data_IF_807442714737
#
_entry.id   IF_807442714737
#
_cell.length_a   1.000
_cell.length_b   1.000
_cell.length_c   1.000
_cell.angle_alpha   90.00
_cell.angle_beta   90.00
_cell.angle_gamma   90.00
#
_symmetry.space_group_name_H-M   'P 1'
#
loop_
_entity.id
_entity.type
_entity.pdbx_description
1 polymer ?
#
# COMPACT_ATOMS: atom_id res chain seq x y z
N UNK A 1 -21.49 -13.27 -23.36
CA UNK A 1 -22.29 -12.60 -22.66
C UNK A 1 -21.28 -12.12 -21.70
N UNK A 2 -20.05 -10.83 -21.42
CA UNK A 2 -19.68 -10.42 -20.90
C UNK A 2 -18.56 -11.45 -20.12
N UNK A 3 -17.68 -11.90 -20.52
CA UNK A 3 -16.41 -12.17 -19.95
C UNK A 3 -15.28 -10.73 -19.82
N UNK A 4 -15.80 -9.92 -19.34
CA UNK A 4 -15.31 -8.92 -18.90
C UNK A 4 -15.07 -8.62 -17.28
N UNK A 5 -14.77 -9.43 -16.76
CA UNK A 5 -14.78 -9.27 -14.79
C UNK A 5 -13.76 -8.97 -14.34
N UNK A 6 -13.72 -7.53 -14.96
CA UNK A 6 -12.72 -6.85 -13.28
C UNK A 6 -10.98 -7.33 -13.59
N UNK A 7 -10.52 -6.40 -14.87
CA UNK A 7 -9.48 -5.34 -14.48
C UNK A 7 -9.41 -4.42 -14.19
N UNK A 8 -9.59 -4.44 -12.69
CA UNK A 8 -9.42 -3.40 -11.50
C UNK A 8 -7.63 -3.00 -11.19
N UNK A 9 -7.09 -2.37 -11.56
CA UNK A 9 -6.19 -2.20 -11.42
C UNK A 9 -6.15 -1.54 -10.05
N UNK A 10 -5.03 -2.24 -9.10
CA UNK A 10 -4.71 -1.74 -8.08
C UNK A 10 -4.59 -0.41 -8.26
N UNK A 11 -5.04 0.74 -7.26
CA UNK A 11 -5.70 2.05 -6.44
C UNK A 11 -3.43 2.50 -6.14
N UNK A 12 -2.75 2.71 -7.25
CA UNK A 12 -1.67 3.51 -7.10
C UNK A 12 -1.58 4.67 -5.95
N UNK A 13 -0.83 4.64 -4.95
CA UNK A 13 -0.60 5.30 -3.94
C UNK A 13 0.97 5.89 -3.94
N UNK A 14 1.33 6.93 -4.69
CA UNK A 14 2.56 7.08 -5.20
C UNK A 14 2.99 8.10 -3.95
N UNK A 15 3.87 7.84 -2.94
CA UNK A 15 4.81 8.19 -1.88
C UNK A 15 4.31 7.44 -0.48
N UNK A 16 5.34 6.53 -0.14
CA UNK A 16 5.83 5.53 1.07
C UNK A 16 5.69 6.20 2.27
N UNK A 17 5.64 7.92 2.56
CA UNK A 17 5.74 8.21 3.63
C UNK A 17 4.10 8.48 4.42
N UNK A 18 3.80 9.30 5.64
CA UNK A 18 3.25 9.15 7.02
C UNK A 18 1.63 8.56 6.14
N UNK A 19 1.44 10.20 5.08
CA UNK A 19 0.04 10.06 4.48
C UNK A 19 -0.16 9.13 3.92
N UNK A 20 0.95 8.87 3.09
CA UNK A 20 0.41 8.00 1.75
C UNK A 20 0.53 6.37 2.43
N UNK A 21 1.17 5.91 3.37
CA UNK A 21 0.87 4.92 3.97
C UNK A 21 -0.59 4.66 4.83
N UNK A 22 -1.07 6.08 5.19
CA UNK A 22 -1.97 5.99 6.38
C UNK A 22 -3.15 5.45 5.09
N UNK A 23 -3.24 6.49 3.86
CA UNK A 23 -3.98 6.06 2.83
C UNK A 23 -4.23 5.07 1.62
N UNK A 24 -2.79 4.42 1.64
CA UNK A 24 -2.80 3.07 1.34
C UNK A 24 -3.72 1.63 2.24
N UNK A 25 -3.35 2.30 3.60
CA UNK A 25 -3.72 1.19 4.70
C UNK A 25 -5.74 1.35 4.30
N UNK A 26 -5.83 3.00 4.54
CA UNK A 26 -7.00 2.61 3.98
C UNK A 26 -7.73 2.04 2.81
N UNK A 27 -7.37 2.29 1.95
CA UNK A 27 -8.10 1.92 0.90
C UNK A 27 -8.08 0.33 0.56
N UNK A 28 -6.92 -0.13 1.34
CA UNK A 28 -7.16 -1.69 1.21
C UNK A 28 -7.92 -2.23 2.52
N UNK A 29 -8.05 -1.40 3.79
CA UNK A 29 -9.43 -2.14 4.88
C UNK A 29 -10.83 -1.75 4.20
N UNK A 30 -11.07 -1.17 2.97
CA UNK A 30 -12.36 -1.05 2.02
C UNK A 30 -12.49 -2.09 0.93
N UNK A 31 -11.41 -3.21 0.92
CA UNK A 31 -11.61 -4.13 0.37
C UNK A 31 -10.97 -4.14 -1.02
N UNK A 32 -10.56 -3.02 -1.40
CA UNK A 32 -9.40 -2.68 -2.36
C UNK A 32 -7.92 -2.72 -2.51
N UNK A 33 -7.36 -3.38 -3.72
CA UNK A 33 -6.14 -3.81 -3.89
C UNK A 33 -5.20 -2.42 -4.15
N UNK A 34 -4.74 -2.44 -3.51
CA UNK A 34 -3.44 -1.30 -3.41
C UNK A 34 -2.24 -1.55 -3.63
N UNK A 35 -1.23 -0.50 -4.65
CA UNK A 35 -0.08 -0.56 -4.53
C UNK A 35 0.85 0.42 -4.08
N UNK A 36 1.51 0.35 -2.47
CA UNK A 36 2.07 1.43 -2.39
C UNK A 36 3.45 1.54 -2.91
N UNK A 37 4.01 3.13 -3.67
CA UNK A 37 5.37 3.21 -4.33
C UNK A 37 5.70 4.34 -3.22
N UNK A 38 7.33 3.84 -3.75
CA UNK A 38 8.14 4.54 -2.70
C UNK A 38 9.17 4.91 -3.58
N UNK A 39 10.05 6.05 -3.42
CA UNK A 39 11.48 6.24 -3.76
C UNK A 39 12.61 5.21 -3.43
N UNK A 40 12.71 5.09 -1.95
CA UNK A 40 13.69 4.62 -1.41
C UNK A 40 13.37 3.07 -1.63
N UNK A 41 14.24 1.96 -2.14
CA UNK A 41 14.06 0.76 -2.08
C UNK A 41 14.69 0.34 -1.18
N UNK A 42 15.83 0.60 -0.23
CA UNK A 42 15.91 -0.16 1.02
C UNK A 42 14.90 0.07 2.29
N UNK A 43 14.11 1.40 2.28
CA UNK A 43 12.55 1.12 2.86
C UNK A 43 11.79 0.43 2.85
N UNK A 44 11.18 0.18 1.25
CA UNK A 44 10.42 -0.46 0.54
C UNK A 44 10.68 -2.03 1.16
N UNK A 45 11.80 -2.28 0.96
CA UNK A 45 12.17 -3.97 1.30
C UNK A 45 11.89 -4.13 2.89
N UNK A 46 12.66 -3.26 3.45
CA UNK A 46 12.45 -2.80 4.95
C UNK A 46 11.17 -3.16 5.62
N UNK A 47 10.13 -2.15 5.00
CA UNK A 47 8.70 -2.43 4.75
C UNK A 47 7.63 -3.97 4.33
N UNK A 48 8.70 -4.15 3.29
CA UNK A 48 8.16 -5.57 2.92
C UNK A 48 8.48 -6.61 4.08
N UNK A 49 9.63 -6.76 4.80
CA UNK A 49 9.67 -7.36 5.57
C UNK A 49 9.04 -7.26 6.87
N UNK A 50 8.84 -6.32 7.47
CA UNK A 50 8.78 -6.07 8.92
C UNK A 50 6.66 -6.05 8.63
N UNK A 51 6.13 -6.04 6.93
CA UNK A 51 4.55 -5.61 6.90
C UNK A 51 3.99 -4.24 7.78
N UNK A 52 5.08 -3.15 7.66
CA UNK A 52 4.69 -2.02 8.38
C UNK A 52 5.07 -0.60 8.02
N UNK A 53 5.03 0.08 8.01
CA UNK A 53 6.07 1.25 8.22
C UNK A 53 6.69 2.14 9.02
N UNK A 54 7.36 1.36 10.23
CA UNK A 54 8.20 1.52 11.63
C UNK A 54 8.09 3.14 11.50
N UNK A 55 9.53 3.48 9.84
CA UNK A 55 9.95 4.69 10.36
C UNK A 55 8.94 5.87 10.01
N UNK A 56 7.43 5.89 9.23
CA UNK A 56 7.10 6.91 9.20
C UNK A 56 5.42 6.63 9.78
N UNK A 57 4.85 5.94 10.51
CA UNK A 57 3.78 5.26 10.61
C UNK A 57 3.35 3.86 11.99
N UNK A 58 4.39 3.99 13.00
CA UNK A 58 5.08 3.25 13.76
C UNK A 58 3.67 2.70 14.58
N UNK A 59 3.56 1.44 14.36
CA UNK A 59 2.51 0.50 15.24
C UNK A 59 1.45 -0.07 14.56
N UNK A 60 1.13 0.51 13.44
CA UNK A 60 0.10 -0.01 12.37
C UNK A 60 0.89 -1.16 11.22
N UNK A 61 0.23 -2.38 11.49
CA UNK A 61 0.76 -2.95 10.18
C UNK A 61 0.11 -2.88 9.19
N UNK A 62 0.25 -3.41 8.07
CA UNK A 62 -0.05 -3.82 6.31
C UNK A 62 -1.56 -4.48 6.64
N UNK A 63 -2.57 -4.07 5.85
CA UNK A 63 -3.92 -5.16 5.91
C UNK A 63 -3.40 -6.52 5.31
#
# INVERSE_FOLDING_TARGET
MSDQVDQLFPTTVVGAGAWGTALAIAIARNGHDVLLWGRDAEQLTGMQQTHSNERYLPGLEFP
#
